data_IF_760917034244
#
_entry.id   IF_760917034244
#
_cell.length_a   1.000
_cell.length_b   1.000
_cell.length_c   1.000
_cell.angle_alpha   90.00
_cell.angle_beta   90.00
_cell.angle_gamma   90.00
#
_symmetry.space_group_name_H-M   'P 1'
#
loop_
_entity.id
_entity.type
_entity.pdbx_description
1 polymer ?
2 non-polymer ?
3 water ?
#
# COMPACT_ATOMS: atom_id res chain seq x y z
N UNK A 18 15.60 3.99 5.89
CA UNK A 18 14.74 4.74 6.86
C UNK A 18 13.48 5.38 6.26
N UNK A 19 13.57 5.84 5.02
CA UNK A 19 12.45 6.56 4.42
C UNK A 19 11.47 5.66 3.69
N UNK A 20 10.19 6.04 3.69
CA UNK A 20 9.21 5.44 2.77
C UNK A 20 9.47 6.04 1.39
N UNK A 21 9.53 5.21 0.34
CA UNK A 21 9.77 5.75 -1.00
C UNK A 21 8.43 5.75 -1.71
N UNK A 22 8.07 6.88 -2.31
CA UNK A 22 6.70 7.14 -2.79
C UNK A 22 6.73 7.36 -4.30
N UNK A 23 5.85 6.68 -5.03
CA UNK A 23 5.79 6.80 -6.49
C UNK A 23 5.30 8.21 -6.79
N UNK A 24 5.84 8.90 -7.80
CA UNK A 24 5.32 10.22 -8.20
C UNK A 24 3.83 10.17 -8.55
N UNK A 25 3.29 8.98 -8.79
CA UNK A 25 1.85 8.85 -9.09
C UNK A 25 1.00 9.21 -7.88
N UNK A 26 1.62 9.19 -6.70
CA UNK A 26 0.98 9.59 -5.47
C UNK A 26 0.98 11.08 -5.17
N UNK A 27 1.62 11.87 -6.03
CA UNK A 27 1.74 13.31 -5.85
C UNK A 27 0.34 13.95 -5.78
N UNK A 28 0.08 14.74 -4.72
CA UNK A 28 -1.25 15.31 -4.56
C UNK A 28 -2.17 14.48 -3.68
N UNK A 29 -1.79 13.25 -3.34
CA UNK A 29 -2.62 12.43 -2.46
C UNK A 29 -2.50 13.00 -1.04
N UNK A 30 -3.64 13.42 -0.46
CA UNK A 30 -3.63 14.03 0.88
C UNK A 30 -3.12 13.06 1.95
N UNK A 31 -3.02 11.77 1.63
CA UNK A 31 -2.39 10.79 2.53
C UNK A 31 -1.00 11.23 3.00
N UNK A 32 -0.24 11.82 2.07
CA UNK A 32 1.15 12.23 2.32
C UNK A 32 1.28 13.25 3.46
N UNK A 33 0.25 14.07 3.64
CA UNK A 33 0.23 15.02 4.76
C UNK A 33 0.29 14.31 6.11
N UNK A 34 -0.18 13.08 6.13
CA UNK A 34 -0.31 12.27 7.33
C UNK A 34 0.80 11.21 7.50
N UNK A 35 1.82 11.28 6.67
CA UNK A 35 3.01 10.46 6.85
C UNK A 35 4.00 11.41 7.52
N UNK A 36 4.01 11.38 8.85
CA UNK A 36 4.59 12.47 9.61
C UNK A 36 5.68 12.03 10.56
N UNK A 37 5.70 10.74 10.88
CA UNK A 37 6.61 10.24 11.91
C UNK A 37 7.75 9.36 11.36
N UNK A 38 7.80 9.25 10.03
CA UNK A 38 8.92 8.63 9.32
C UNK A 38 9.18 9.51 8.11
N UNK A 39 10.43 9.64 7.67
CA UNK A 39 10.69 10.39 6.44
C UNK A 39 10.05 9.68 5.22
N UNK A 40 9.72 10.46 4.20
CA UNK A 40 9.34 9.93 2.90
C UNK A 40 9.89 10.82 1.80
N UNK A 41 10.09 10.24 0.62
CA UNK A 41 10.54 10.99 -0.54
C UNK A 41 9.95 10.28 -1.73
N UNK A 42 9.71 11.03 -2.81
CA UNK A 42 9.39 10.43 -4.10
C UNK A 42 10.59 9.67 -4.66
N UNK A 43 10.31 8.58 -5.36
CA UNK A 43 11.34 7.84 -6.07
C UNK A 43 10.72 7.03 -7.20
N UNK A 44 11.56 6.51 -8.08
CA UNK A 44 11.10 5.77 -9.25
C UNK A 44 10.86 4.30 -8.91
N UNK A 45 9.67 4.02 -8.37
CA UNK A 45 9.32 2.72 -7.81
C UNK A 45 8.02 2.20 -8.42
N UNK A 46 7.86 0.87 -8.41
CA UNK A 46 6.71 0.24 -9.06
C UNK A 46 5.44 0.34 -8.23
N UNK A 47 5.48 -0.04 -6.95
CA UNK A 47 4.32 0.17 -6.06
C UNK A 47 4.11 1.66 -5.77
N UNK A 48 3.00 2.01 -5.11
CA UNK A 48 2.79 3.38 -4.69
C UNK A 48 3.65 3.75 -3.50
N UNK A 49 3.91 2.79 -2.58
CA UNK A 49 4.79 3.01 -1.41
C UNK A 49 5.68 1.82 -1.18
N UNK A 50 6.98 2.08 -1.05
CA UNK A 50 7.88 1.01 -0.66
C UNK A 50 8.15 1.21 0.83
N UNK A 51 7.91 0.15 1.59
CA UNK A 51 7.80 0.26 3.03
C UNK A 51 8.88 -0.58 3.70
N UNK A 52 9.83 -1.03 2.89
CA UNK A 52 10.92 -1.88 3.32
C UNK A 52 11.43 -2.69 2.13
N UNK A 53 12.45 -3.51 2.38
CA UNK A 53 13.11 -4.32 1.34
C UNK A 53 12.17 -5.19 0.47
N UNK A 54 11.19 -5.84 1.10
CA UNK A 54 10.19 -6.67 0.41
C UNK A 54 8.76 -6.42 0.91
N UNK A 55 8.44 -5.17 1.24
CA UNK A 55 7.08 -4.76 1.59
C UNK A 55 6.71 -3.54 0.81
N UNK A 56 5.48 -3.51 0.32
CA UNK A 56 5.02 -2.36 -0.42
C UNK A 56 3.50 -2.29 -0.37
N UNK A 57 2.97 -1.12 -0.74
CA UNK A 57 1.54 -0.88 -0.73
C UNK A 57 1.12 -0.23 -2.04
N UNK A 58 -0.12 -0.53 -2.43
CA UNK A 58 -0.82 0.25 -3.44
C UNK A 58 -1.94 0.99 -2.71
N UNK A 59 -2.26 2.17 -3.19
CA UNK A 59 -3.35 2.96 -2.61
C UNK A 59 -4.48 2.96 -3.63
N UNK A 60 -5.71 2.82 -3.13
CA UNK A 60 -6.84 2.95 -4.02
C UNK A 60 -8.04 3.62 -3.34
N UNK A 61 -8.48 4.74 -3.90
CA UNK A 61 -9.71 5.35 -3.45
C UNK A 61 -10.89 4.65 -4.13
N UNK A 62 -11.95 4.34 -3.38
CA UNK A 62 -13.12 3.71 -4.02
C UNK A 62 -13.82 4.59 -5.07
N UNK A 63 -13.80 5.91 -4.87
CA UNK A 63 -14.32 6.81 -5.86
C UNK A 63 -13.51 6.66 -7.17
N UNK A 64 -12.19 6.63 -7.04
CA UNK A 64 -11.29 6.48 -8.19
C UNK A 64 -11.51 5.12 -8.86
N UNK A 65 -11.65 4.08 -8.04
CA UNK A 65 -11.91 2.72 -8.56
C UNK A 65 -13.19 2.64 -9.41
N UNK A 66 -14.25 3.35 -9.01
CA UNK A 66 -15.52 3.41 -9.79
C UNK A 66 -15.35 4.08 -11.13
N UNK A 67 -14.54 5.13 -11.13
CA UNK A 67 -14.28 5.94 -12.31
C UNK A 67 -13.36 5.19 -13.28
N UNK A 68 -12.45 4.37 -12.74
CA UNK A 68 -11.46 3.66 -13.54
C UNK A 68 -11.46 2.19 -13.13
N UNK A 69 -12.52 1.46 -13.48
CA UNK A 69 -12.68 0.08 -12.99
C UNK A 69 -11.56 -0.90 -13.40
N UNK A 70 -10.80 -0.63 -14.46
CA UNK A 70 -9.74 -1.57 -14.81
C UNK A 70 -8.38 -1.27 -14.18
N UNK A 71 -8.31 -0.14 -13.48
CA UNK A 71 -7.03 0.37 -13.00
C UNK A 71 -6.31 -0.56 -12.03
N UNK A 72 -6.99 -1.00 -10.98
CA UNK A 72 -6.26 -1.73 -9.93
C UNK A 72 -5.80 -3.14 -10.31
N UNK A 73 -6.56 -3.85 -11.14
CA UNK A 73 -6.17 -5.19 -11.59
C UNK A 73 -4.82 -5.11 -12.32
N UNK A 74 -4.70 -4.16 -13.25
CA UNK A 74 -3.45 -3.94 -13.98
C UNK A 74 -2.31 -3.54 -13.05
N UNK A 75 -2.60 -2.67 -12.09
CA UNK A 75 -1.61 -2.30 -11.10
C UNK A 75 -1.10 -3.49 -10.26
N UNK A 76 -2.02 -4.27 -9.72
CA UNK A 76 -1.65 -5.41 -8.92
C UNK A 76 -0.84 -6.37 -9.79
N UNK A 77 -1.26 -6.53 -11.04
CA UNK A 77 -0.58 -7.45 -11.97
C UNK A 77 0.82 -7.00 -12.39
N UNK A 78 1.00 -5.69 -12.56
CA UNK A 78 2.31 -5.17 -12.93
C UNK A 78 3.26 -5.27 -11.74
N UNK A 79 2.67 -5.28 -10.55
CA UNK A 79 3.42 -5.44 -9.31
C UNK A 79 4.07 -6.82 -9.22
N UNK A 80 3.28 -7.86 -9.45
CA UNK A 80 3.75 -9.23 -9.35
C UNK A 80 4.16 -9.60 -7.94
N UNK A 81 5.19 -10.44 -7.83
CA UNK A 81 5.55 -11.07 -6.56
C UNK A 81 6.94 -10.68 -6.01
N UNK A 82 7.47 -9.54 -6.46
CA UNK A 82 8.82 -9.10 -6.08
C UNK A 82 8.94 -8.82 -4.58
N UNK A 83 7.94 -8.09 -4.07
CA UNK A 83 7.79 -7.79 -2.65
C UNK A 83 7.08 -8.97 -1.94
N UNK A 84 7.64 -9.41 -0.81
CA UNK A 84 7.07 -10.49 0.01
C UNK A 84 5.69 -10.18 0.61
N UNK A 85 5.56 -8.97 1.17
CA UNK A 85 4.33 -8.47 1.78
C UNK A 85 3.76 -7.34 0.91
N UNK A 86 2.59 -7.57 0.31
CA UNK A 86 1.92 -6.61 -0.55
C UNK A 86 0.61 -6.22 0.15
N UNK A 87 0.33 -4.92 0.17
CA UNK A 87 -0.78 -4.33 0.95
C UNK A 87 -1.56 -3.43 0.00
N UNK A 88 -2.86 -3.68 -0.12
CA UNK A 88 -3.75 -2.77 -0.84
C UNK A 88 -4.47 -1.97 0.19
N UNK A 89 -4.22 -0.68 0.15
CA UNK A 89 -4.82 0.21 1.12
C UNK A 89 -5.95 0.91 0.40
N UNK A 90 -7.17 0.53 0.76
CA UNK A 90 -8.38 1.08 0.15
C UNK A 90 -8.98 2.23 1.01
N UNK A 91 -9.15 3.40 0.42
CA UNK A 91 -9.82 4.48 1.13
C UNK A 91 -11.30 4.36 0.82
N UNK A 92 -12.09 4.06 1.84
CA UNK A 92 -13.52 3.83 1.67
C UNK A 92 -14.19 5.23 1.65
N UNK A 93 -14.44 5.77 0.46
CA UNK A 93 -14.87 7.17 0.34
C UNK A 93 -16.07 7.34 -0.58
N UNK A 94 -16.91 6.32 -0.62
CA UNK A 94 -17.99 6.21 -1.58
C UNK A 94 -19.16 5.66 -0.78
N UNK A 95 -20.36 6.21 -0.95
CA UNK A 95 -21.54 5.60 -0.34
C UNK A 95 -21.79 4.25 -1.01
N UNK A 96 -22.23 3.30 -0.22
CA UNK A 96 -22.55 1.96 -0.69
C UNK A 96 -21.33 1.22 -1.23
N UNK A 97 -20.26 1.12 -0.45
CA UNK A 97 -19.01 0.52 -0.94
C UNK A 97 -18.98 -1.01 -0.97
N UNK A 98 -20.05 -1.65 -0.49
CA UNK A 98 -19.96 -3.05 -0.14
C UNK A 98 -19.67 -3.94 -1.35
N UNK A 99 -20.27 -3.61 -2.49
CA UNK A 99 -20.14 -4.44 -3.69
C UNK A 99 -18.73 -4.28 -4.25
N UNK A 100 -18.25 -3.04 -4.33
CA UNK A 100 -16.85 -2.78 -4.69
C UNK A 100 -15.88 -3.52 -3.76
N UNK A 101 -16.08 -3.41 -2.45
CA UNK A 101 -15.21 -4.09 -1.48
C UNK A 101 -15.15 -5.63 -1.61
N UNK A 102 -16.29 -6.24 -1.89
CA UNK A 102 -16.32 -7.67 -2.04
C UNK A 102 -15.49 -8.10 -3.27
N UNK A 103 -15.58 -7.33 -4.36
CA UNK A 103 -14.82 -7.66 -5.57
C UNK A 103 -13.31 -7.43 -5.35
N UNK A 104 -12.96 -6.40 -4.61
CA UNK A 104 -11.56 -6.12 -4.29
C UNK A 104 -11.00 -7.18 -3.33
N UNK A 105 -11.85 -7.68 -2.42
CA UNK A 105 -11.43 -8.75 -1.53
C UNK A 105 -11.07 -10.01 -2.34
N UNK A 106 -11.94 -10.40 -3.26
CA UNK A 106 -11.69 -11.53 -4.15
C UNK A 106 -10.35 -11.34 -4.85
N UNK A 107 -10.16 -10.16 -5.42
CA UNK A 107 -8.94 -9.85 -6.15
C UNK A 107 -7.69 -10.02 -5.26
N UNK A 108 -7.73 -9.46 -4.06
CA UNK A 108 -6.62 -9.60 -3.12
C UNK A 108 -6.36 -11.04 -2.69
N UNK A 109 -7.42 -11.84 -2.50
CA UNK A 109 -7.21 -13.21 -2.09
C UNK A 109 -6.46 -13.92 -3.22
N UNK A 110 -6.90 -13.73 -4.46
CA UNK A 110 -6.30 -14.46 -5.61
C UNK A 110 -4.89 -13.97 -5.89
N UNK A 111 -4.65 -12.68 -5.65
CA UNK A 111 -3.31 -12.13 -5.85
C UNK A 111 -2.42 -12.21 -4.61
N UNK A 112 -2.96 -12.73 -3.50
CA UNK A 112 -2.19 -12.90 -2.28
C UNK A 112 -1.70 -11.54 -1.84
N UNK A 113 -2.64 -10.63 -1.64
CA UNK A 113 -2.27 -9.38 -1.03
C UNK A 113 -3.20 -8.99 0.11
N UNK A 114 -2.64 -8.26 1.06
CA UNK A 114 -3.38 -7.91 2.25
C UNK A 114 -4.33 -6.78 1.89
N UNK A 115 -5.57 -6.83 2.35
CA UNK A 115 -6.49 -5.74 2.07
C UNK A 115 -6.74 -4.98 3.37
N UNK A 116 -6.48 -3.69 3.35
CA UNK A 116 -6.71 -2.82 4.51
C UNK A 116 -7.72 -1.73 4.16
N UNK A 117 -8.70 -1.50 5.04
CA UNK A 117 -9.68 -0.44 4.79
C UNK A 117 -9.30 0.75 5.64
N UNK A 118 -9.11 1.88 4.98
CA UNK A 118 -8.89 3.14 5.67
C UNK A 118 -10.11 4.04 5.39
N UNK A 119 -10.57 4.71 6.41
CA UNK A 119 -11.77 5.52 6.27
C UNK A 119 -11.51 7.01 6.14
N UNK A 120 -10.24 7.39 6.05
CA UNK A 120 -9.83 8.76 5.86
C UNK A 120 -8.36 8.74 5.37
N UNK A 121 -7.88 9.84 4.75
CA UNK A 121 -6.46 9.98 4.39
C UNK A 121 -5.56 9.78 5.64
N UNK A 122 -5.98 10.31 6.78
CA UNK A 122 -5.16 10.24 7.99
C UNK A 122 -4.97 8.79 8.47
N UNK A 123 -6.05 8.02 8.43
CA UNK A 123 -5.96 6.62 8.74
C UNK A 123 -5.01 5.87 7.81
N UNK A 124 -5.06 6.16 6.51
CA UNK A 124 -4.15 5.54 5.52
C UNK A 124 -2.68 5.86 5.78
N UNK A 125 -2.42 7.12 6.15
CA UNK A 125 -1.08 7.56 6.46
C UNK A 125 -0.58 6.84 7.71
N UNK A 126 -1.44 6.68 8.70
CA UNK A 126 -1.07 5.90 9.87
C UNK A 126 -0.77 4.41 9.56
N UNK A 127 -1.57 3.79 8.69
CA UNK A 127 -1.27 2.41 8.25
C UNK A 127 0.12 2.35 7.62
N UNK A 128 0.47 3.30 6.76
CA UNK A 128 1.77 3.31 6.09
C UNK A 128 2.93 3.40 7.14
N UNK A 129 2.79 4.30 8.11
CA UNK A 129 3.79 4.43 9.19
C UNK A 129 3.90 3.16 10.01
N UNK A 130 2.76 2.53 10.30
CA UNK A 130 2.70 1.26 11.02
C UNK A 130 3.45 0.13 10.31
N UNK A 131 3.16 -0.13 9.03
CA UNK A 131 3.92 -1.14 8.28
C UNK A 131 5.42 -0.80 8.21
N UNK A 132 5.74 0.47 8.01
CA UNK A 132 7.14 0.90 8.02
C UNK A 132 7.87 0.65 9.36
N UNK A 133 7.14 0.52 10.46
CA UNK A 133 7.78 0.31 11.77
C UNK A 133 8.49 -1.04 11.84
N UNK A 134 8.07 -2.01 11.02
CA UNK A 134 8.59 -3.38 11.13
C UNK A 134 9.38 -3.88 9.91
N UNK A 135 10.49 -4.54 10.17
CA UNK A 135 11.23 -5.24 9.15
C UNK A 135 10.65 -6.61 9.07
N UNK A 136 10.12 -6.96 7.88
CA UNK A 136 9.62 -8.32 7.64
C UNK A 136 10.64 -9.40 7.85
N UNK A 137 11.88 -9.10 7.48
CA UNK A 137 12.96 -10.04 7.73
C UNK A 137 14.00 -9.16 8.47
N UNK A 138 13.84 -8.99 9.79
CA UNK A 138 14.82 -8.25 10.58
C UNK A 138 16.14 -8.96 10.53
N UNK A 139 17.21 -8.22 10.88
CA UNK A 139 18.50 -8.88 11.15
C UNK A 139 18.23 -10.12 12.06
N UNK A 140 19.13 -11.16 11.68
CA UNK A 140 19.27 -12.36 12.50
C UNK A 140 20.74 -12.41 12.92
N UNK A 141 21.01 -11.80 14.09
CA UNK A 141 22.37 -11.67 14.62
C UNK A 141 23.14 -12.96 14.93
N UNK A 142 22.45 -13.97 15.53
CA UNK A 142 23.13 -15.20 16.06
C UNK A 142 23.80 -16.03 14.97
N UNK A 143 23.10 -16.20 13.85
CA UNK A 143 23.68 -16.80 12.66
C UNK A 143 24.88 -15.98 12.16
N UNK A 144 24.70 -14.66 12.11
CA UNK A 144 25.74 -13.74 11.68
C UNK A 144 27.04 -13.85 12.52
N UNK A 145 26.86 -14.01 13.84
CA UNK A 145 27.95 -13.98 14.79
C UNK A 145 28.86 -15.19 14.59
N UNK A 146 28.26 -16.28 14.12
CA UNK A 146 28.89 -17.57 13.89
C UNK A 146 29.64 -17.64 12.54
X LIG B 1 2.03 -3.96 -3.05
#
# INVERSE_FOLDING_TARGET
>A
MGSSHHHHHHSQDPAKSNSIIVSPRQRGNPVLKFVRNVPWEFGDVIPDYVLGQSTCALFLSLRYHNLHPDYIHGRLQSLGKNFALRVLLVQVDVKDPQQALKELAKMCILADCTLILAWSPEEAGRYLETYKAYEQKPADLLMEKL
>B hetero
1 HG HG
#
